data_IF_194339969832
#
_entry.id   IF_194339969832
#
_cell.length_a   1.000
_cell.length_b   1.000
_cell.length_c   1.000
_cell.angle_alpha   90.00
_cell.angle_beta   90.00
_cell.angle_gamma   90.00
#
_symmetry.space_group_name_H-M   'P 1'
#
loop_
_entity.id
_entity.type
_entity.pdbx_description
1 polymer ?
#
# COMPACT_ATOMS: atom_id res chain seq x y z
N UNK A 1 -0.34 -7.92 1.95
CA UNK A 1 -0.75 -6.40 1.69
C UNK A 1 -1.84 -6.96 0.78
N UNK A 2 -2.15 -7.56 -0.41
CA UNK A 2 -3.80 -7.61 -1.02
C UNK A 2 -4.35 -8.69 -0.57
N UNK A 3 -4.15 -9.37 -0.02
CA UNK A 3 -4.84 -10.99 0.74
C UNK A 3 -5.18 -9.85 2.29
N UNK A 4 -4.20 -9.43 2.77
CA UNK A 4 -5.10 -8.27 4.08
C UNK A 4 -6.25 -7.34 3.57
N UNK A 5 -5.37 -6.66 2.91
CA UNK A 5 -6.92 -5.77 2.28
C UNK A 5 -8.27 -6.53 1.53
N UNK A 6 -8.08 -8.11 0.98
CA UNK A 6 -9.06 -8.86 0.79
C UNK A 6 -9.88 -9.45 2.27
N UNK A 7 -9.03 -9.46 2.70
CA UNK A 7 -9.46 -10.08 4.71
C UNK A 7 -10.42 -9.07 4.99
N UNK A 8 -10.09 -7.99 4.42
CA UNK A 8 -10.54 -6.63 5.51
C UNK A 8 -11.29 -5.52 4.56
N UNK A 9 -12.08 -5.57 3.46
CA UNK A 9 -12.08 -5.10 2.58
C UNK A 9 -13.26 -3.44 3.00
N UNK A 10 -12.98 -2.32 2.57
CA UNK A 10 -13.40 -0.97 2.50
C UNK A 10 -14.87 -1.02 1.58
N UNK A 11 -15.69 -1.11 1.99
CA UNK A 11 -17.31 -0.76 0.60
C UNK A 11 -16.71 0.22 -0.51
N UNK A 12 -16.06 1.15 -0.19
CA UNK A 12 -15.46 1.57 -1.43
C UNK A 12 -14.69 1.14 -2.48
N UNK A 13 -13.79 0.13 -1.95
CA UNK A 13 -12.54 -0.81 -2.63
C UNK A 13 -13.73 -1.56 -3.50
N UNK A 14 -13.55 -2.05 -5.16
CA UNK A 14 -14.07 -3.12 -5.70
C UNK A 14 -13.29 -3.91 -6.34
N UNK A 15 -12.00 -3.65 -6.24
CA UNK A 15 -11.04 -4.83 -7.00
C UNK A 15 -9.62 -4.54 -6.21
N UNK A 16 -8.76 -5.73 -5.68
CA UNK A 16 -7.17 -5.31 -5.76
C UNK A 16 -6.63 -6.57 -6.17
N UNK A 17 -5.83 -6.11 -6.97
CA UNK A 17 -4.43 -6.96 -7.51
C UNK A 17 -3.47 -6.61 -7.62
N UNK A 18 -2.87 -7.68 -8.07
CA UNK A 18 -1.16 -7.62 -8.00
C UNK A 18 -1.48 -6.47 -9.59
N UNK A 19 0.16 -5.97 -9.30
CA UNK A 19 0.56 -5.15 -10.78
C UNK A 19 0.26 -6.11 -12.33
N UNK A 20 0.73 -7.24 -11.67
CA UNK A 20 0.65 -8.64 -13.09
C UNK A 20 0.21 -9.04 -13.40
N UNK A 21 -1.08 -9.23 -12.41
CA UNK A 21 -2.76 -9.72 -12.48
C UNK A 21 -3.35 -8.36 -13.24
N UNK A 22 -2.72 -6.91 -12.64
CA UNK A 22 -3.82 -6.36 -13.55
C UNK A 22 -3.16 -5.64 -15.01
N UNK A 23 -1.83 -6.40 -15.38
CA UNK A 23 -1.05 -6.42 -16.31
C UNK A 23 -0.17 -5.50 -16.63
N UNK A 24 0.07 -4.61 -15.12
CA UNK A 24 0.84 -3.68 -15.42
C UNK A 24 2.53 -4.28 -15.27
N UNK A 25 2.97 -4.29 -16.79
CA UNK A 25 4.30 -4.99 -16.71
C UNK A 25 5.85 -4.82 -16.79
N UNK A 26 5.87 -2.88 -16.49
CA UNK A 26 6.56 -2.33 -16.57
C UNK A 26 7.29 -1.28 -15.42
N UNK A 27 6.39 -1.70 -14.39
CA UNK A 27 6.80 -1.67 -12.71
C UNK A 27 7.45 -2.75 -12.22
N UNK A 28 8.07 -2.60 -10.91
CA UNK A 28 8.27 -3.48 -9.71
C UNK A 28 6.76 -3.74 -9.66
N UNK A 29 6.85 -4.78 -8.38
CA UNK A 29 5.80 -5.69 -7.63
C UNK A 29 5.02 -4.55 -6.97
N UNK A 30 3.98 -4.32 -7.13
CA UNK A 30 3.33 -3.38 -6.65
C UNK A 30 1.60 -4.10 -6.69
N UNK A 31 0.58 -3.63 -5.68
CA UNK A 31 -0.71 -4.00 -5.65
C UNK A 31 -1.75 -2.70 -6.69
N UNK A 32 -2.43 -2.63 -7.27
CA UNK A 32 -3.94 -1.98 -8.16
C UNK A 32 -4.99 -2.17 -7.62
N UNK A 33 -5.45 -0.79 -7.51
CA UNK A 33 -6.73 -0.90 -5.96
C UNK A 33 -7.66 -0.07 -7.02
N UNK A 34 -9.04 -0.27 -7.11
CA UNK A 34 -10.20 -0.29 -7.88
C UNK A 34 -11.14 0.57 -6.87
N UNK A 35 -11.37 1.83 -7.10
CA UNK A 35 -12.82 1.95 -6.11
C UNK A 35 -14.09 2.28 -6.98
N UNK A 36 -15.11 2.55 -6.36
CA UNK A 36 -16.52 2.08 -6.92
C UNK A 36 -17.06 3.87 -7.37
N UNK A 37 -16.19 4.52 -7.25
CA UNK A 37 -16.03 5.35 -7.98
C UNK A 37 -15.70 5.15 -9.49
N UNK A 38 -14.51 3.96 -10.08
CA UNK A 38 -13.82 4.36 -11.08
C UNK A 38 -12.62 4.64 -11.00
N UNK A 39 -12.37 5.00 -10.02
CA UNK A 39 -10.73 5.74 -9.44
C UNK A 39 -9.97 4.75 -9.23
N UNK A 40 -8.07 5.06 -8.98
CA UNK A 40 -7.83 3.35 -9.59
C UNK A 40 -6.71 4.51 -8.18
N UNK A 41 -5.51 3.55 -7.60
CA UNK A 41 -4.38 3.61 -6.66
C UNK A 41 -3.70 2.59 -6.95
N UNK A 42 -2.28 2.74 -7.52
CA UNK A 42 -1.17 2.04 -8.09
C UNK A 42 -0.33 1.73 -6.92
N UNK A 43 -0.15 1.26 -5.65
CA UNK A 43 0.68 0.99 -5.17
C UNK A 43 2.25 0.35 -5.47
N UNK A 44 3.25 0.72 -5.43
CA UNK A 44 4.24 0.01 -5.55
C UNK A 44 5.27 -0.43 -4.36
N UNK A 45 5.54 -1.51 -4.46
CA UNK A 45 6.37 -1.87 -3.44
C UNK A 45 8.06 -2.26 -3.42
N UNK A 46 8.61 -1.83 -2.60
CA UNK A 46 10.30 -1.74 -2.13
C UNK A 46 10.67 -2.16 -1.52
N UNK A 47 11.11 -3.47 -1.72
CA UNK A 47 12.16 -3.88 -0.29
C UNK A 47 13.56 -3.59 -0.34
N UNK A 48 13.75 -2.90 0.97
CA UNK A 48 15.57 -2.85 1.02
C UNK A 48 15.77 -4.22 2.29
N UNK A 49 16.93 -4.75 1.45
CA UNK A 49 17.58 -5.81 2.69
C UNK A 49 18.23 -5.15 3.85
N UNK A 50 18.31 -5.91 4.81
CA UNK A 50 18.81 -5.49 6.54
C UNK A 50 20.21 -4.72 5.65
N UNK A 51 20.58 -4.26 6.73
CA UNK A 51 22.37 -3.44 6.75
C UNK A 51 23.06 -4.61 6.42
N UNK A 52 23.82 -4.59 5.91
CA UNK A 52 25.18 -5.54 5.77
C UNK A 52 24.90 -5.76 4.13
N UNK A 53 24.08 -6.44 3.36
CA UNK A 53 24.31 -6.65 1.66
C UNK A 53 23.88 -7.99 1.56
N UNK A 54 23.41 -8.49 0.68
CA UNK A 54 22.67 -9.77 -0.18
C UNK A 54 23.87 -11.01 0.47
N UNK A 55 23.32 -12.27 1.06
CA UNK A 55 22.91 -13.24 0.44
C UNK A 55 23.06 -14.39 1.63
N UNK A 56 22.22 -14.66 2.47
CA UNK A 56 21.64 -15.61 3.04
C UNK A 56 19.96 -15.45 2.72
N UNK A 57 19.14 -16.99 3.22
CA UNK A 57 17.85 -17.22 2.69
C UNK A 57 17.32 -15.90 3.71
N UNK A 58 16.49 -15.50 3.41
CA UNK A 58 15.57 -14.13 4.07
C UNK A 58 15.51 -15.38 5.62
N UNK A 59 15.51 -14.80 6.74
CA UNK A 59 15.34 -15.69 7.96
C UNK A 59 14.02 -14.75 8.53
N UNK A 60 12.92 -15.24 8.41
CA UNK A 60 11.68 -15.17 9.09
C UNK A 60 11.85 -15.21 10.40
N UNK A 61 11.79 -13.99 11.07
CA UNK A 61 11.88 -13.58 12.28
C UNK A 61 10.72 -13.35 13.12
N UNK A 62 9.75 -13.74 14.15
CA UNK A 62 8.53 -13.83 14.19
C UNK A 62 8.51 -12.88 15.40
N UNK A 63 7.96 -12.17 15.99
CA UNK A 63 7.74 -11.45 17.10
C UNK A 63 6.70 -11.23 17.89
N UNK A 64 5.89 -10.32 18.91
CA UNK A 64 4.62 -10.26 19.34
C UNK A 64 3.84 -8.75 17.73
N UNK A 65 2.89 -9.70 17.29
CA UNK A 65 2.61 -8.49 15.83
C UNK A 65 2.32 -7.15 16.81
N UNK A 66 2.14 -6.02 15.95
CA UNK A 66 2.07 -4.84 16.13
C UNK A 66 0.45 -4.46 16.89
N UNK A 67 0.69 -4.26 17.76
CA UNK A 67 -0.40 -3.38 19.09
C UNK A 67 -1.77 -2.96 17.55
N UNK A 68 -2.97 -3.33 18.14
CA UNK A 68 -4.23 -3.60 17.18
C UNK A 68 -4.51 -1.96 17.52
N UNK A 69 -4.49 -1.56 16.34
CA UNK A 69 -5.55 -0.19 15.87
C UNK A 69 -6.79 0.42 15.85
N UNK A 70 -7.49 0.89 16.51
CA UNK A 70 -9.13 1.58 15.97
C UNK A 70 -9.12 1.14 14.35
N UNK A 71 -10.24 0.70 14.11
CA UNK A 71 -10.42 0.38 12.84
C UNK A 71 -10.98 1.82 11.68
N UNK A 72 -10.05 2.06 11.15
CA UNK A 72 -10.29 3.43 10.56
C UNK A 72 -11.04 3.09 9.24
N UNK A 73 -12.64 3.82 9.02
CA UNK A 73 -13.09 3.63 8.04
C UNK A 73 -12.74 3.97 6.44
N UNK A 74 -12.37 3.65 5.89
CA UNK A 74 -12.17 4.55 4.33
C UNK A 74 -13.92 4.73 3.51
N UNK A 75 -13.83 6.06 3.81
CA UNK A 75 -15.22 6.66 3.38
C UNK A 75 -15.00 7.50 1.88
N UNK A 76 -15.81 7.59 0.95
CA UNK A 76 -15.58 8.48 -0.44
C UNK A 76 -16.65 9.76 0.22
N UNK A 77 -16.24 10.83 -0.02
CA UNK A 77 -17.05 12.19 -0.10
C UNK A 77 -17.40 12.13 -1.38
N UNK A 78 -19.03 11.83 -1.23
CA UNK A 78 -19.62 11.52 -3.09
C UNK A 78 -18.67 10.30 -3.36
N UNK A 79 -17.97 10.46 -4.71
CA UNK A 79 -16.90 10.14 -6.06
C UNK A 79 -15.83 10.34 -5.31
N UNK A 80 -15.59 11.04 -4.22
CA UNK A 80 -13.98 11.59 -4.24
C UNK A 80 -13.20 10.60 -2.91
N UNK A 81 -12.10 9.84 -3.21
CA UNK A 81 -11.38 9.36 -2.22
C UNK A 81 -9.98 10.18 -2.24
N UNK A 82 -9.97 10.95 -0.54
CA UNK A 82 -8.36 11.20 -0.13
C UNK A 82 -7.62 10.04 0.57
N UNK A 83 -6.31 10.65 -0.42
CA UNK A 83 -5.41 9.60 -0.49
C UNK A 83 -4.54 9.45 0.93
N UNK A 84 -4.57 10.25 1.77
CA UNK A 84 -4.63 10.58 3.14
C UNK A 84 -5.47 9.42 3.95
N UNK A 85 -6.55 9.51 3.49
CA UNK A 85 -7.71 8.62 4.14
C UNK A 85 -7.01 6.96 4.00
N UNK A 86 -6.60 6.62 2.87
CA UNK A 86 -6.28 5.11 1.84
C UNK A 86 -5.15 5.03 2.91
N UNK A 87 -4.20 6.16 2.97
CA UNK A 87 -3.00 5.20 3.54
C UNK A 87 -3.45 5.03 5.23
N UNK A 88 -4.31 6.27 5.86
CA UNK A 88 -4.76 5.67 7.46
C UNK A 88 -5.27 4.42 7.40
N UNK A 89 -6.31 4.22 6.79
CA UNK A 89 -6.51 2.98 6.47
C UNK A 89 -6.04 1.69 6.23
N UNK A 90 -4.88 1.93 5.06
CA UNK A 90 -3.47 0.92 5.28
C UNK A 90 -2.75 0.76 6.21
N UNK A 91 -2.70 1.48 6.71
CA UNK A 91 -1.97 1.12 8.38
C UNK A 91 -2.95 0.24 9.22
N UNK A 92 -3.98 0.95 9.57
CA UNK A 92 -4.63 0.30 10.50
C UNK A 92 -5.42 -1.09 9.66
N UNK A 93 -5.42 -1.49 8.41
CA UNK A 93 -6.05 -2.92 8.26
C UNK A 93 -4.65 -4.04 7.88
N UNK A 94 -3.81 -3.27 7.77
CA UNK A 94 -2.56 -4.36 7.70
C UNK A 94 -1.68 -4.70 8.97
N UNK A 95 -1.88 -3.40 10.35
CA UNK A 95 -1.48 -3.59 11.64
C UNK A 95 -2.11 -5.00 12.38
N UNK A 96 -3.91 -4.78 11.61
CA UNK A 96 -4.62 -5.60 12.28
C UNK A 96 -4.72 -6.93 12.21
N UNK A 97 -3.81 -6.86 10.60
CA UNK A 97 -4.03 -8.29 10.10
C UNK A 97 -3.25 -9.90 10.83
N UNK A 98 -2.42 -8.85 12.16
CA UNK A 98 -2.12 -9.52 13.13
C UNK A 98 -0.33 -10.87 12.59
N UNK A 99 -0.31 -9.69 11.63
CA UNK A 99 1.48 -10.61 10.95
C UNK A 99 2.38 -10.60 12.09
N UNK A 100 2.98 -11.43 12.60
CA UNK A 100 4.03 -11.79 13.61
C UNK A 100 5.33 -11.48 13.14
N UNK A 101 5.53 -11.15 11.55
CA UNK A 101 6.69 -11.02 11.44
C UNK A 101 6.97 -9.22 11.08
N UNK A 102 5.78 -9.41 11.15
CA UNK A 102 5.50 -7.41 11.40
C UNK A 102 6.31 -6.90 12.70
N UNK A 103 7.24 -5.89 12.43
CA UNK A 103 7.38 -4.67 13.81
C UNK A 103 6.42 -3.58 14.25
N UNK A 104 6.21 -3.16 13.01
CA UNK A 104 5.78 -1.42 13.20
C UNK A 104 5.70 -1.31 11.68
N UNK A 105 4.10 -0.83 11.21
CA UNK A 105 3.82 -0.15 9.96
C UNK A 105 3.54 1.31 10.57
N UNK A 106 4.19 2.42 9.55
CA UNK A 106 3.95 3.93 9.78
C UNK A 106 3.82 4.35 8.16
N UNK A 107 3.62 5.51 8.35
CA UNK A 107 3.49 6.57 7.16
C UNK A 107 5.12 6.79 7.05
N UNK A 108 4.84 6.83 5.24
CA UNK A 108 6.49 7.57 4.68
C UNK A 108 6.03 8.65 4.86
N UNK A 109 7.35 9.53 4.70
CA UNK A 109 7.42 10.59 4.75
C UNK A 109 8.45 11.20 3.70
N UNK A 110 7.98 11.75 2.78
CA UNK A 110 9.82 11.91 1.75
C UNK A 110 8.88 12.84 0.58
N UNK A 111 10.01 13.67 0.23
CA UNK A 111 10.29 14.48 -1.06
C UNK A 111 9.40 13.57 -2.20
N UNK A 112 10.16 12.76 -2.43
CA UNK A 112 9.66 11.73 -3.93
C UNK A 112 7.90 11.40 -4.03
N UNK A 113 7.81 10.89 -2.73
CA UNK A 113 6.53 10.38 -3.06
C UNK A 113 5.43 10.93 -1.41
N UNK A 114 4.36 11.42 -1.85
CA UNK A 114 3.72 12.10 -0.64
C UNK A 114 2.63 11.21 0.13
N UNK A 115 2.73 10.40 -0.47
CA UNK A 115 1.76 9.28 0.35
C UNK A 115 2.62 7.78 0.23
N UNK A 116 2.60 6.91 1.04
CA UNK A 116 2.71 5.27 1.19
C UNK A 116 3.32 4.92 2.64
N UNK A 117 3.33 3.76 2.52
CA UNK A 117 3.32 3.23 4.03
C UNK A 117 4.98 2.42 4.07
N UNK A 118 5.76 2.67 5.46
CA UNK A 118 6.92 1.44 5.60
C UNK A 118 6.58 0.65 6.34
N UNK A 119 7.06 -0.50 6.05
CA UNK A 119 6.72 -1.67 7.06
C UNK A 119 8.24 -2.21 7.20
N UNK A 120 7.97 -2.31 8.55
CA UNK A 120 9.43 -2.42 9.15
C UNK A 120 9.11 -4.17 10.24
N UNK A 121 10.04 -5.39 9.22
CA UNK A 121 9.80 -6.67 10.24
C UNK A 121 10.88 -6.41 11.49
N UNK A 122 10.77 -7.55 12.41
CA UNK A 122 11.68 -7.59 13.32
C UNK A 122 13.37 -8.58 12.98
N UNK A 123 13.15 -8.55 11.97
CA UNK A 123 14.25 -9.48 10.97
C UNK A 123 15.34 -8.03 11.03
N UNK A 124 14.73 -6.67 10.86
CA UNK A 124 15.35 -5.29 10.52
C UNK A 124 14.91 -4.97 9.44
N UNK A 125 14.64 -5.97 8.43
CA UNK A 125 14.22 -5.65 6.77
C UNK A 125 13.39 -4.46 7.02
N UNK A 126 13.13 -3.82 5.83
CA UNK A 126 11.68 -2.76 5.53
C UNK A 126 11.84 -2.77 4.17
N UNK A 127 9.99 -2.91 3.92
CA UNK A 127 9.27 -2.41 2.82
C UNK A 127 9.03 -1.49 2.49
N UNK A 128 8.53 -0.84 2.09
CA UNK A 128 8.12 0.58 1.66
C UNK A 128 7.23 0.34 0.19
N UNK A 129 6.40 0.80 0.61
CA UNK A 129 4.84 0.76 -0.27
C UNK A 129 4.45 1.71 -1.08
N UNK A 130 4.93 2.73 -1.80
CA UNK A 130 4.59 4.14 -2.48
C UNK A 130 3.69 3.78 -2.68
N UNK A 131 2.65 5.33 -3.04
CA UNK A 131 1.79 5.45 -4.04
C UNK A 131 2.29 6.23 -5.09
N UNK A 132 1.93 5.27 -5.72
CA UNK A 132 2.73 5.53 -7.75
C UNK A 132 1.93 6.18 -8.21
N UNK A 133 0.71 5.95 -8.59
CA UNK A 133 -0.03 6.85 -9.58
C UNK A 133 -1.74 6.86 -8.82
N UNK A 134 -2.28 7.96 -8.17
CA UNK A 134 -3.68 8.01 -8.26
C UNK A 134 -4.22 8.36 -9.41
N UNK A 135 -5.23 7.55 -10.04
CA UNK A 135 -6.29 8.35 -11.07
C UNK A 135 -7.81 8.51 -10.92
N UNK A 136 -8.01 9.65 -11.54
CA UNK A 136 -9.08 9.95 -11.09
C UNK A 136 -10.20 9.26 -12.29
N UNK A 137 -11.58 8.97 -12.04
CA UNK A 137 -12.28 8.10 -12.83
C UNK A 137 -12.11 8.37 -13.96
N UNK A 138 -12.21 7.31 -15.32
CA UNK A 138 -11.72 7.98 -16.94
C UNK A 138 -10.56 8.09 -16.66
N UNK A 139 -9.74 8.14 -16.15
CA UNK A 139 -7.97 8.79 -16.04
C UNK A 139 -7.61 7.13 -16.32
N UNK A 140 -6.56 6.60 -17.14
CA UNK A 140 -5.72 5.63 -17.94
C UNK A 140 -4.36 5.91 -17.48
N UNK A 141 -3.14 4.78 -17.04
CA UNK A 141 -1.74 4.91 -16.80
C UNK A 141 -1.46 4.90 -18.60
N UNK A 142 -0.24 5.90 -18.11
CA UNK A 142 0.42 6.56 -19.37
C UNK A 142 1.70 7.35 -18.74
N UNK A 143 2.57 7.54 -19.59
CA UNK A 143 4.01 8.43 -19.01
C UNK A 143 3.50 9.72 -18.32
N UNK A 144 2.40 10.74 -18.44
CA UNK A 144 2.37 11.50 -17.68
C UNK A 144 1.29 11.57 -16.11
N UNK A 145 0.69 10.35 -15.94
CA UNK A 145 0.05 9.85 -15.43
C UNK A 145 0.97 9.38 -14.14
N UNK A 146 1.67 8.31 -14.88
CA UNK A 146 2.80 7.87 -13.84
C UNK A 146 3.27 9.11 -12.82
N UNK A 147 3.64 8.71 -11.50
CA UNK A 147 4.14 9.26 -10.38
C UNK A 147 3.20 10.70 -10.18
N UNK A 148 1.93 10.34 -11.05
CA UNK A 148 1.03 11.87 -10.05
C UNK A 148 0.33 10.94 -9.26
N UNK A 149 0.26 11.85 -7.84
CA UNK A 149 -0.73 11.12 -6.91
C UNK A 149 -1.26 12.80 -6.19
N UNK A 150 -2.77 13.29 -6.34
CA UNK A 150 -3.36 13.96 -5.99
C UNK A 150 -3.81 13.38 -4.54
N UNK A 151 -3.95 14.77 -4.31
CA UNK A 151 -4.63 14.29 -1.98
C UNK A 151 -6.00 13.73 -2.60
N UNK A 152 -6.65 13.67 -3.85
CA UNK A 152 -8.30 13.56 -3.16
C UNK A 152 -8.15 12.77 -5.45
N UNK A 153 -8.37 11.55 -5.47
CA UNK A 153 -8.99 10.76 -6.32
C UNK A 153 -10.44 10.73 -6.76
#
# INVERSE_FOLDING_TARGET
MIDAIRAHPAEVITSVESFAAAGITDKPVGAHIEFASGAQLLVQMVGTAPSGGRAAAEQIVEGPAPDPLPPVPLVADGERIRLADVQAWLIATLTNAGNTEIATITATTGQAHRYGISVRCHSGATCVAYFLAGLRPGQRLGAHADYQVPDVI
#
